data_IF_354458023914
#
_entry.id   IF_354458023914
#
_cell.length_a   1.000
_cell.length_b   1.000
_cell.length_c   1.000
_cell.angle_alpha   90.00
_cell.angle_beta   90.00
_cell.angle_gamma   90.00
#
_symmetry.space_group_name_H-M   'P 1'
#
loop_
_entity.id
_entity.type
_entity.pdbx_description
1 polymer ?
#
# COMPACT_ATOMS: atom_id res chain seq x y z
N UNK A 1 -6.40 -18.63 7.34
CA UNK A 1 -6.70 -17.76 8.90
C UNK A 1 -5.82 -16.69 9.19
N UNK A 2 -6.40 -14.99 8.50
CA UNK A 2 -5.52 -14.55 8.57
C UNK A 2 -4.80 -14.65 10.32
N UNK A 3 -3.29 -14.70 10.14
CA UNK A 3 -2.50 -14.76 11.35
C UNK A 3 -2.69 -13.22 11.98
N UNK A 4 -3.17 -13.17 12.86
CA UNK A 4 -3.67 -11.72 13.97
C UNK A 4 -2.81 -12.01 15.41
N UNK A 5 -1.87 -10.87 15.40
CA UNK A 5 -1.52 -10.59 16.57
C UNK A 5 -2.25 -9.34 17.54
N UNK A 6 -3.26 -9.18 18.22
CA UNK A 6 -4.02 -8.59 19.11
C UNK A 6 -3.27 -8.42 20.26
N UNK A 7 -2.75 -7.35 20.47
CA UNK A 7 -1.69 -6.68 21.91
C UNK A 7 -2.43 -5.53 22.87
N UNK A 8 -4.07 -5.51 22.21
CA UNK A 8 -4.41 -4.35 23.08
C UNK A 8 -4.76 -5.08 24.49
N UNK A 9 -4.86 -6.84 24.74
CA UNK A 9 -5.12 -6.56 26.04
C UNK A 9 -3.72 -6.93 27.02
N UNK A 10 -2.53 -7.05 26.08
CA UNK A 10 -1.16 -7.47 26.53
C UNK A 10 -1.04 -6.14 27.70
N UNK A 11 0.08 -5.91 28.14
CA UNK A 11 1.15 -5.15 29.36
C UNK A 11 1.68 -4.64 28.43
N UNK A 12 1.79 -2.90 28.22
CA UNK A 12 2.76 -2.57 27.60
C UNK A 12 4.45 -3.13 27.38
N UNK A 13 4.70 -3.36 28.06
CA UNK A 13 6.26 -3.82 28.51
C UNK A 13 6.26 -5.05 27.63
N UNK A 14 5.44 -5.95 27.47
CA UNK A 14 5.52 -7.26 26.85
C UNK A 14 4.98 -7.37 25.89
N UNK A 15 4.08 -5.89 24.94
CA UNK A 15 3.61 -6.11 23.73
C UNK A 15 5.19 -5.97 22.69
N UNK A 16 5.98 -5.05 22.92
CA UNK A 16 7.39 -5.19 21.94
C UNK A 16 8.19 -6.39 21.69
N UNK A 17 8.57 -7.20 22.88
CA UNK A 17 9.06 -8.55 22.64
C UNK A 17 8.24 -9.74 22.05
N UNK A 18 6.77 -9.26 22.21
CA UNK A 18 5.70 -10.32 21.37
C UNK A 18 5.82 -9.63 20.50
N UNK A 19 5.71 -8.71 19.64
CA UNK A 19 5.44 -8.46 18.31
C UNK A 19 6.87 -8.69 17.29
N UNK A 20 7.98 -8.16 17.81
CA UNK A 20 9.46 -8.17 17.34
C UNK A 20 9.70 -9.82 17.30
N UNK A 21 9.06 -10.92 18.75
CA UNK A 21 9.69 -12.19 18.16
C UNK A 21 8.38 -13.06 17.12
N UNK A 22 7.13 -12.01 16.95
CA UNK A 22 6.79 -12.84 15.87
C UNK A 22 7.09 -12.48 14.68
N UNK A 23 7.50 -11.08 14.31
CA UNK A 23 7.97 -10.84 13.14
C UNK A 23 9.51 -11.82 13.04
N UNK A 24 10.26 -11.99 13.96
CA UNK A 24 11.71 -13.04 13.51
C UNK A 24 11.29 -14.53 13.44
N UNK A 25 10.20 -14.76 13.39
CA UNK A 25 9.97 -16.19 13.04
C UNK A 25 9.36 -16.37 11.89
N UNK A 26 9.01 -15.43 11.40
CA UNK A 26 8.15 -15.13 9.78
C UNK A 26 9.65 -15.59 9.32
N UNK A 27 8.82 -16.62 8.50
CA UNK A 27 9.38 -16.76 7.10
C UNK A 27 9.47 -15.64 6.13
N UNK A 28 10.52 -15.64 4.98
CA UNK A 28 10.14 -14.77 3.88
C UNK A 28 9.04 -14.63 3.15
N UNK A 29 8.57 -13.72 2.81
CA UNK A 29 6.95 -13.84 2.06
C UNK A 29 5.91 -14.08 2.99
N UNK A 30 6.24 -14.40 4.37
CA UNK A 30 5.43 -14.29 5.17
C UNK A 30 4.51 -13.43 6.25
N UNK A 31 3.42 -13.31 6.74
CA UNK A 31 3.03 -11.74 7.12
C UNK A 31 1.99 -12.13 8.62
N UNK A 32 1.96 -11.15 9.18
CA UNK A 32 0.99 -10.68 10.10
C UNK A 32 0.17 -9.90 10.50
N UNK A 33 -1.34 -9.37 10.75
CA UNK A 33 -2.03 -8.23 11.15
C UNK A 33 -2.03 -7.56 12.75
N UNK A 34 -1.04 -6.87 12.91
CA UNK A 34 -0.77 -6.20 14.09
C UNK A 34 -2.16 -5.97 14.64
N UNK A 35 -3.07 -5.99 15.70
CA UNK A 35 -4.01 -5.20 15.95
C UNK A 35 -3.70 -4.67 17.55
N UNK A 36 -3.66 -2.97 17.51
CA UNK A 36 -2.62 -1.98 18.48
C UNK A 36 -4.15 -1.25 18.97
N UNK A 37 -4.26 -0.65 20.27
CA UNK A 37 -5.33 0.44 20.91
C UNK A 37 -4.77 1.73 20.56
N UNK A 38 -3.47 2.25 20.07
CA UNK A 38 -3.27 3.32 19.77
C UNK A 38 -2.49 3.18 18.51
N UNK A 39 -2.11 4.09 17.79
CA UNK A 39 -1.15 4.43 16.29
C UNK A 39 0.43 3.61 16.55
N UNK A 40 0.66 2.82 15.96
CA UNK A 40 1.83 1.91 15.58
C UNK A 40 2.84 2.66 15.33
N UNK A 41 2.93 4.46 15.29
CA UNK A 41 4.43 5.02 14.89
C UNK A 41 5.68 4.67 15.36
N UNK A 42 5.96 4.89 16.80
CA UNK A 42 7.22 4.49 17.44
C UNK A 42 7.73 3.32 17.10
N UNK A 43 6.62 2.31 17.31
CA UNK A 43 6.91 0.92 16.40
C UNK A 43 7.35 0.66 15.57
N UNK A 44 7.01 1.78 14.27
CA UNK A 44 7.03 1.45 13.14
C UNK A 44 8.84 2.35 12.94
N UNK A 45 8.82 3.11 13.54
CA UNK A 45 10.10 3.95 13.77
C UNK A 45 11.08 2.53 14.00
N UNK A 46 10.97 2.14 15.05
CA UNK A 46 12.20 1.19 15.51
C UNK A 46 12.34 0.18 14.46
N UNK A 47 11.40 -0.38 14.20
CA UNK A 47 11.36 -1.45 12.42
C UNK A 47 12.13 -0.76 11.67
N UNK A 48 12.00 0.14 11.54
CA UNK A 48 12.61 1.50 10.12
C UNK A 48 14.25 1.52 10.69
N UNK A 49 14.79 1.35 12.01
CA UNK A 49 15.83 1.25 12.74
C UNK A 49 16.75 0.20 12.73
N UNK A 50 15.86 -1.04 13.08
CA UNK A 50 16.00 -2.24 13.68
C UNK A 50 16.23 -3.23 12.45
N UNK A 51 15.40 -3.08 11.81
CA UNK A 51 15.50 -4.13 10.43
C UNK A 51 14.85 -3.27 9.30
N UNK A 52 15.90 -2.34 8.67
CA UNK A 52 15.92 -1.51 7.60
C UNK A 52 15.54 -2.30 6.07
N UNK A 53 14.97 -2.58 5.30
CA UNK A 53 14.62 -3.13 4.17
C UNK A 53 14.53 -4.63 4.30
N UNK A 54 13.88 -5.08 5.54
CA UNK A 54 13.67 -6.10 6.05
C UNK A 54 12.45 -6.78 6.21
N UNK A 55 11.47 -5.93 5.75
CA UNK A 55 10.14 -5.50 6.29
C UNK A 55 9.00 -4.58 5.36
N UNK A 56 7.85 -5.12 4.89
CA UNK A 56 6.58 -3.86 4.48
C UNK A 56 5.87 -3.64 5.41
N UNK A 57 5.36 -2.65 5.38
CA UNK A 57 4.52 -2.35 6.31
C UNK A 57 3.46 -1.67 5.83
N UNK A 58 1.86 -2.22 5.83
CA UNK A 58 0.77 -1.91 5.78
C UNK A 58 -0.57 -1.39 6.17
N UNK A 59 -0.63 -0.44 6.98
CA UNK A 59 -1.91 0.51 7.26
C UNK A 59 -2.79 -0.45 6.62
N UNK A 60 -3.73 -1.24 7.24
CA UNK A 60 -5.11 -2.15 7.39
C UNK A 60 -6.85 -1.05 7.51
N UNK A 61 -6.37 -0.28 8.99
CA UNK A 61 -7.37 0.13 9.73
C UNK A 61 -6.98 1.22 10.61
N UNK A 62 -7.22 2.59 10.27
CA UNK A 62 -6.86 3.52 11.34
C UNK A 62 -7.62 4.06 12.14
N UNK A 63 -7.80 4.58 13.44
CA UNK A 63 -8.40 4.52 14.91
C UNK A 63 -9.81 5.48 14.74
N UNK A 64 -10.13 5.96 15.89
CA UNK A 64 -9.82 5.83 16.84
C UNK A 64 -10.11 4.31 17.73
N UNK A 65 -11.12 3.21 17.30
CA UNK A 65 -11.48 2.38 17.62
C UNK A 65 -10.39 1.20 17.66
N UNK A 66 -9.75 0.81 16.61
CA UNK A 66 -8.51 0.31 16.27
C UNK A 66 -7.54 0.39 15.03
N UNK A 67 -6.36 0.02 15.70
CA UNK A 67 -5.01 0.52 14.95
C UNK A 67 -4.87 -0.96 14.11
N UNK A 68 -5.04 -1.19 12.93
CA UNK A 68 -4.17 -2.65 12.06
C UNK A 68 -3.64 -2.55 11.54
N UNK A 69 -2.25 -3.25 11.12
CA UNK A 69 -1.40 -2.87 10.31
C UNK A 69 -0.90 -4.39 10.27
N UNK A 70 -0.52 -4.54 8.61
CA UNK A 70 -0.01 -5.96 7.94
C UNK A 70 1.72 -4.91 8.33
N UNK A 71 2.45 -6.29 8.95
CA UNK A 71 3.83 -6.29 8.94
C UNK A 71 4.22 -7.57 8.07
N UNK A 72 4.97 -7.68 7.51
CA UNK A 72 5.28 -8.74 6.24
C UNK A 72 7.09 -8.61 6.42
N UNK A 73 7.61 -9.72 6.42
CA UNK A 73 8.64 -10.31 5.86
C UNK A 73 9.04 -10.04 4.54
N UNK A 74 9.77 -8.98 4.12
CA UNK A 74 10.59 -9.63 2.56
C UNK A 74 11.14 -10.67 1.98
N UNK A 75 10.79 -11.05 0.94
CA UNK A 75 11.26 -11.99 0.11
C UNK A 75 12.67 -11.53 -0.10
N UNK A 76 13.24 -10.19 -0.51
CA UNK A 76 14.66 -9.63 -0.89
C UNK A 76 14.65 -9.21 0.74
N UNK A 77 16.07 -9.15 1.43
CA UNK A 77 16.14 -8.67 2.24
C UNK A 77 17.49 -7.64 1.66
N UNK A 78 17.02 -6.54 1.14
CA UNK A 78 18.20 -5.59 1.05
C UNK A 78 17.52 -4.50 1.54
N UNK A 79 18.74 -3.58 2.21
CA UNK A 79 18.86 -2.05 2.94
C UNK A 79 18.60 -1.54 1.62
N UNK A 80 19.31 -1.41 0.57
CA UNK A 80 19.51 -0.58 -0.92
C UNK A 80 17.69 -0.47 -1.63
N UNK A 81 16.80 -0.57 -1.04
CA UNK A 81 15.76 -0.87 -1.34
C UNK A 81 15.21 0.19 -2.22
N UNK A 82 15.57 -0.11 -3.73
CA UNK A 82 14.60 0.90 -4.35
C UNK A 82 13.01 1.40 -4.53
N UNK A 83 12.85 2.46 -5.31
CA UNK A 83 11.60 2.94 -5.15
C UNK A 83 10.98 2.36 -6.09
N UNK A 84 11.37 2.01 -7.10
CA UNK A 84 10.95 0.93 -7.98
C UNK A 84 10.52 -0.63 -7.22
N UNK A 85 11.25 -1.10 -6.85
CA UNK A 85 10.86 -2.58 -5.76
C UNK A 85 10.24 -2.08 -4.84
N UNK A 86 10.03 -0.70 -4.26
CA UNK A 86 9.15 -0.83 -3.19
C UNK A 86 7.38 -0.53 -3.21
N UNK A 87 7.43 0.49 -4.73
CA UNK A 87 6.16 0.30 -5.11
C UNK A 87 5.36 -0.53 -6.01
N UNK A 88 6.48 -1.28 -6.67
CA UNK A 88 6.01 -2.48 -7.45
C UNK A 88 5.50 -3.37 -6.37
N UNK A 89 6.32 -3.75 -5.35
CA UNK A 89 5.81 -4.42 -4.07
C UNK A 89 4.28 -4.37 -3.90
N UNK A 90 4.11 -3.13 -3.73
CA UNK A 90 2.62 -2.87 -3.36
C UNK A 90 1.11 -2.64 -4.51
N UNK A 91 1.87 -2.33 -5.66
CA UNK A 91 1.04 -2.52 -6.66
C UNK A 91 0.89 -4.18 -6.66
N UNK A 92 1.80 -5.13 -6.69
CA UNK A 92 1.51 -6.42 -6.82
C UNK A 92 0.53 -7.18 -5.65
N UNK A 93 0.43 -6.42 -4.01
CA UNK A 93 -0.27 -6.31 -3.31
C UNK A 93 -1.68 -5.92 -3.54
N UNK A 94 -1.75 -4.91 -4.21
CA UNK A 94 -2.91 -4.49 -4.76
C UNK A 94 -4.18 -5.38 -5.65
N UNK A 95 -3.11 -5.50 -6.47
CA UNK A 95 -3.76 -6.44 -7.58
C UNK A 95 -4.10 -7.69 -6.79
N UNK A 96 -3.29 -8.79 -5.99
CA UNK A 96 -3.72 -9.59 -5.16
C UNK A 96 -5.04 -9.31 -4.60
N UNK A 97 -5.44 -8.08 -4.25
CA UNK A 97 -6.79 -7.78 -3.42
C UNK A 97 -7.83 -7.38 -4.10
N UNK A 98 -7.23 -6.95 -4.95
CA UNK A 98 -8.74 -6.71 -6.50
C UNK A 98 -8.90 -7.95 -7.08
N UNK A 99 -7.84 -8.76 -7.12
CA UNK A 99 -8.38 -10.26 -7.54
C UNK A 99 -9.06 -10.82 -6.84
N UNK A 100 -9.20 -11.01 -5.58
CA UNK A 100 -10.03 -11.57 -4.59
C UNK A 100 -11.50 -10.84 -4.54
N UNK A 101 -11.43 -9.25 -4.57
CA UNK A 101 -12.66 -8.74 -4.67
C UNK A 101 -13.54 -9.07 -6.09
N UNK A 102 -12.73 -9.11 -7.49
CA UNK A 102 -13.05 -9.95 -8.77
C UNK A 102 -14.20 -11.05 -8.93
N UNK A 103 -12.84 -12.07 -7.68
CA UNK A 103 -13.53 -13.38 -7.79
C UNK A 103 -15.11 -13.16 -6.73
N UNK A 104 -14.95 -12.71 -5.44
CA UNK A 104 -16.70 -12.32 -4.98
C UNK A 104 -17.20 -12.06 -5.46
N UNK A 105 -17.43 -10.74 -6.45
CA UNK A 105 -18.08 -10.66 -7.70
C UNK A 105 -18.90 -11.42 -8.41
N UNK A 106 -18.26 -12.14 -8.92
CA UNK A 106 -18.41 -13.39 -10.40
C UNK A 106 -18.96 -14.13 -9.39
N UNK A 107 -18.90 -14.95 -8.20
CA UNK A 107 -19.60 -15.45 -7.41
C UNK A 107 -20.84 -15.00 -6.64
N UNK A 108 -21.25 -13.75 -6.56
CA UNK A 108 -21.73 -13.21 -6.05
C UNK A 108 -21.84 -13.00 -4.62
N UNK A 109 -20.86 -13.08 -4.11
CA UNK A 109 -20.27 -12.93 -2.56
C UNK A 109 -19.72 -11.83 -2.25
N UNK A 110 -20.96 -11.19 -1.91
CA UNK A 110 -21.38 -9.87 -1.98
C UNK A 110 -20.63 -8.91 -0.70
N UNK A 111 -20.72 -9.36 0.09
CA UNK A 111 -19.85 -9.00 1.62
C UNK A 111 -19.01 -9.38 1.76
N UNK A 112 -18.04 -10.29 0.78
CA UNK A 112 -16.48 -10.54 0.89
C UNK A 112 -16.14 -9.53 0.06
N UNK A 113 -17.10 -9.30 -1.22
CA UNK A 113 -16.15 -8.26 -2.27
C UNK A 113 -16.14 -6.88 -1.99
N UNK A 114 -17.06 -6.42 -1.22
CA UNK A 114 -17.14 -5.00 -0.22
C UNK A 114 -16.35 -4.92 0.74
N UNK A 115 -16.08 -5.96 1.35
CA UNK A 115 -14.82 -5.95 2.75
C UNK A 115 -13.67 -5.54 1.29
N UNK A 116 -13.35 -6.72 0.36
CA UNK A 116 -12.33 -6.63 0.04
C UNK A 116 -11.86 -5.39 -0.86
N UNK A 117 -12.78 -5.05 -1.80
CA UNK A 117 -12.58 -3.58 -2.18
C UNK A 117 -12.72 -2.31 -1.01
N UNK A 118 -13.19 -2.66 0.08
CA UNK A 118 -12.82 -1.38 0.68
C UNK A 118 -11.24 -1.29 0.72
N UNK A 119 -10.55 -2.59 1.33
CA UNK A 119 -9.31 -2.85 1.54
C UNK A 119 -8.60 -2.35 0.36
N UNK A 120 -9.15 -2.58 -1.10
CA UNK A 120 -8.44 -2.59 -1.98
C UNK A 120 -8.22 -1.03 -2.09
N UNK A 121 -9.37 -0.14 -2.09
CA UNK A 121 -9.62 1.40 -2.21
C UNK A 121 -8.76 1.66 -0.60
N UNK A 122 -8.80 1.42 0.13
CA UNK A 122 -7.73 2.22 0.84
C UNK A 122 -6.17 1.99 0.85
N UNK A 123 -5.87 0.70 0.60
CA UNK A 123 -4.09 0.39 -0.72
C UNK A 123 -4.13 1.13 -0.87
N UNK A 124 -5.17 1.73 -2.41
CA UNK A 124 -4.62 2.31 -3.52
C UNK A 124 -4.45 3.93 -3.25
N UNK A 125 -5.45 4.43 -2.17
CA UNK A 125 -5.89 5.56 -2.01
C UNK A 125 -4.14 5.92 -0.85
N UNK A 126 -3.93 5.30 -0.30
CA UNK A 126 -2.41 5.42 0.79
C UNK A 126 -1.08 5.27 -0.84
N UNK A 127 -1.49 4.39 -1.57
CA UNK A 127 -0.26 4.18 -2.65
C UNK A 127 -0.28 5.68 -3.01
N UNK A 128 -1.55 6.31 -3.85
CA UNK A 128 -1.28 7.18 -4.61
C UNK A 128 -1.03 8.45 -3.56
N UNK A 129 -1.00 8.32 -2.32
CA UNK A 129 -0.60 9.61 -1.21
C UNK A 129 1.07 9.27 -1.23
N UNK A 130 1.85 8.14 -1.38
CA UNK A 130 3.01 8.06 -0.74
C UNK A 130 3.51 8.40 -2.61
N UNK A 131 3.20 8.15 -3.65
CA UNK A 131 3.47 9.08 -4.52
C UNK A 131 3.48 10.69 -4.69
N UNK A 132 2.01 11.06 -4.41
CA UNK A 132 2.43 12.80 -4.51
C UNK A 132 2.79 13.53 -3.40
N UNK A 133 2.27 12.94 -2.20
CA UNK A 133 2.86 13.89 -0.71
C UNK A 133 4.26 13.56 -0.72
N UNK A 134 4.97 12.04 -1.44
CA UNK A 134 6.23 12.20 -1.05
C UNK A 134 7.48 11.72 -2.01
N UNK A 135 6.91 11.21 -3.45
CA UNK A 135 8.22 10.90 -4.22
C UNK A 135 7.96 11.77 -5.70
N UNK A 136 6.80 12.27 -5.83
CA UNK A 136 6.96 13.29 -6.80
C UNK A 136 7.25 14.81 -6.75
N UNK A 137 7.29 15.41 -5.28
CA UNK A 137 7.97 16.48 -4.78
C UNK A 137 9.29 16.33 -4.93
N UNK A 138 9.55 14.83 -4.10
CA UNK A 138 11.37 14.88 -4.18
C UNK A 138 11.79 14.78 -5.62
N UNK A 139 11.24 14.16 -6.64
CA UNK A 139 11.72 13.87 -8.52
C UNK A 139 11.44 15.16 -9.26
N UNK A 140 10.45 16.00 -8.85
CA UNK A 140 10.37 17.19 -9.21
C UNK A 140 11.69 18.58 -8.64
N UNK A 141 11.87 18.48 -7.57
CA UNK A 141 12.75 19.01 -7.26
C UNK A 141 14.44 18.63 -7.52
N UNK A 142 14.42 17.40 -8.37
CA UNK A 142 15.64 17.03 -8.84
C UNK A 142 15.33 17.14 -10.24
N UNK A 143 14.85 17.10 -10.70
CA UNK A 143 14.41 17.31 -12.20
C UNK A 143 13.94 18.66 -12.64
N UNK A 144 13.52 19.61 -11.96
CA UNK A 144 13.37 20.81 -12.39
C UNK A 144 11.46 20.58 -13.07
N UNK A 145 10.60 19.45 -13.35
CA UNK A 145 10.06 19.30 -14.29
C UNK A 145 8.40 19.24 -13.34
N UNK A 146 8.43 20.68 -12.72
CA UNK A 146 7.10 20.35 -12.22
C UNK A 146 5.86 20.91 -12.82
N UNK A 147 5.76 22.08 -14.27
CA UNK A 147 4.43 21.94 -14.44
C UNK A 147 4.78 21.82 -16.19
N UNK A 148 3.74 20.83 -17.04
CA UNK A 148 3.30 20.02 -17.97
C UNK A 148 4.42 18.46 -17.85
N UNK A 149 5.28 18.23 -16.39
CA UNK A 149 6.24 17.21 -16.74
C UNK A 149 4.96 16.26 -15.98
N UNK A 150 5.78 14.74 -16.68
CA UNK A 150 5.25 13.54 -16.36
C UNK A 150 3.99 13.52 -14.76
N UNK A 151 4.46 13.81 -13.61
CA UNK A 151 4.07 13.73 -12.35
C UNK A 151 2.30 14.93 -12.76
N UNK A 152 2.40 15.85 -13.43
CA UNK A 152 1.36 16.58 -13.95
C UNK A 152 0.07 15.56 -14.56
N UNK A 153 0.76 14.61 -15.54
CA UNK A 153 -0.40 13.68 -15.89
C UNK A 153 -1.21 12.36 -14.83
N UNK A 154 0.02 12.21 -14.51
CA UNK A 154 -0.29 11.03 -12.90
C UNK A 154 -1.35 11.61 -12.45
N UNK A 155 -1.24 13.05 -11.49
CA UNK A 155 -2.35 13.42 -10.46
C UNK A 155 -3.24 13.96 -11.41
N UNK A 156 -3.58 13.76 -12.70
CA UNK A 156 -4.85 13.42 -13.65
C UNK A 156 -5.72 12.29 -13.54
N UNK A 157 -4.45 11.49 -13.93
CA UNK A 157 -5.00 10.07 -13.90
C UNK A 157 -5.69 9.39 -12.50
N UNK A 158 -4.51 9.93 -11.70
CA UNK A 158 -4.92 9.65 -9.68
C UNK A 158 -6.83 10.51 -9.22
N UNK A 159 -7.14 11.35 -10.12
CA UNK A 159 -8.09 11.45 -9.51
C UNK A 159 -9.57 11.00 -11.24
N UNK A 160 -9.27 10.79 -12.19
CA UNK A 160 -9.95 9.47 -12.70
C UNK A 160 -9.96 7.92 -11.50
N UNK A 161 -9.01 7.78 -11.20
CA UNK A 161 -9.21 6.67 -10.33
C UNK A 161 -9.97 6.57 -9.10
N UNK A 162 -9.76 7.87 -8.66
CA UNK A 162 -10.51 8.35 -7.51
C UNK A 162 -11.99 8.16 -7.63
N UNK A 163 -12.44 8.41 -8.57
CA UNK A 163 -14.01 8.62 -9.09
C UNK A 163 -14.44 7.33 -9.19
N UNK A 164 -13.72 6.57 -9.89
CA UNK A 164 -13.74 4.99 -10.50
C UNK A 164 -13.98 4.29 -9.16
N UNK A 165 -12.96 4.30 -8.31
CA UNK A 165 -12.75 3.68 -6.86
C UNK A 165 -14.10 4.14 -5.90
N UNK A 166 -14.83 5.78 -6.46
CA UNK A 166 -16.27 6.02 -5.21
C UNK A 166 -17.46 5.22 -6.21
N UNK A 167 -17.37 5.16 -7.17
CA UNK A 167 -18.29 4.54 -8.35
C UNK A 167 -18.34 3.53 -8.04
N UNK A 168 -17.56 2.26 -7.90
CA UNK A 168 -17.11 0.79 -7.72
C UNK A 168 -17.49 0.27 -6.53
N UNK A 169 -17.36 1.43 -5.51
CA UNK A 169 -18.05 1.21 -4.11
C UNK A 169 -19.75 1.12 -3.96
N UNK A 170 -19.92 2.31 -4.77
CA UNK A 170 -21.31 2.20 -4.39
C UNK A 170 -22.13 1.05 -4.85
N UNK A 171 -21.61 0.65 -6.30
CA UNK A 171 -22.35 -0.28 -7.31
C UNK A 171 -21.83 -1.66 -6.19
N UNK A 172 -20.91 -1.69 -5.64
CA UNK A 172 -20.84 -3.41 -4.98
C UNK A 172 -21.72 -3.32 -3.76
N UNK A 173 -21.29 -2.14 -2.81
CA UNK A 173 -22.58 -2.00 -1.75
C UNK A 173 -24.19 -2.27 -2.38
N UNK A 174 -24.52 -1.64 -3.29
CA UNK A 174 -25.52 -1.90 -4.03
C UNK A 174 -25.73 -3.46 -4.32
N UNK A 175 -24.97 -4.46 -4.63
CA UNK A 175 -24.94 -5.65 -4.89
C UNK A 175 -25.22 -5.66 -6.05
N UNK A 176 -24.96 -4.29 -7.16
CA UNK A 176 -25.33 -4.26 -8.55
C UNK A 176 -24.24 -5.44 -9.83
N UNK A 177 -24.68 -6.60 -9.67
CA UNK A 177 -24.27 -7.63 -10.46
C UNK A 177 -23.76 -7.29 -11.63
N UNK A 178 -24.82 -6.33 -12.59
CA UNK A 178 -24.62 -5.82 -13.95
C UNK A 178 -23.43 -4.64 -14.15
N UNK A 179 -23.58 -3.88 -13.35
CA UNK A 179 -22.71 -2.58 -13.25
C UNK A 179 -21.28 -2.52 -12.58
N UNK A 180 -21.00 -3.23 -11.92
CA UNK A 180 -19.67 -3.58 -10.58
C UNK A 180 -18.95 -4.21 -11.71
N UNK A 181 -19.06 -5.34 -12.57
CA UNK A 181 -17.92 -5.93 -13.63
C UNK A 181 -17.70 -4.79 -14.92
N UNK A 182 -18.69 -4.15 -15.18
CA UNK A 182 -17.99 -2.91 -15.97
C UNK A 182 -17.27 -1.63 -15.81
N UNK A 183 -17.65 -1.09 -14.65
CA UNK A 183 -17.16 -0.19 -13.70
C UNK A 183 -15.44 -0.89 -13.68
N UNK A 184 -14.75 -1.71 -12.91
CA UNK A 184 -14.19 -2.55 -12.52
C UNK A 184 -13.00 -2.35 -13.52
N UNK A 185 -13.70 -2.96 -15.12
CA UNK A 185 -13.17 -2.91 -16.46
C UNK A 185 -12.38 -1.75 -16.13
N UNK A 186 -12.77 -0.76 -16.55
CA UNK A 186 -12.69 0.63 -16.91
C UNK A 186 -11.62 0.71 -15.60
N UNK A 187 -11.69 0.49 -14.46
CA UNK A 187 -10.50 0.74 -13.87
C UNK A 187 -9.13 0.26 -13.95
N UNK A 188 -9.54 -1.47 -14.55
CA UNK A 188 -7.74 -1.97 -14.97
C UNK A 188 -7.59 -1.54 -16.27
N UNK A 189 -8.53 -1.15 -16.96
CA UNK A 189 -8.19 -0.03 -18.37
C UNK A 189 -6.74 1.00 -17.71
N UNK A 190 -7.16 1.59 -16.99
CA UNK A 190 -6.62 3.26 -16.62
C UNK A 190 -5.13 2.59 -15.36
N UNK A 191 -5.64 1.38 -14.91
CA UNK A 191 -4.47 1.03 -14.11
C UNK A 191 -3.39 0.56 -14.88
N UNK A 192 -3.93 -0.14 -15.83
CA UNK A 192 -3.02 -0.89 -16.51
C UNK A 192 -2.06 0.27 -17.32
N UNK A 193 -2.54 1.41 -18.18
CA UNK A 193 -2.01 2.44 -18.30
C UNK A 193 -1.52 2.56 -17.75
N UNK A 194 -1.60 3.32 -16.60
CA UNK A 194 -1.15 3.76 -15.28
C UNK A 194 -0.15 3.46 -14.80
N UNK A 195 0.14 2.07 -14.45
CA UNK A 195 1.73 1.07 -13.91
C UNK A 195 2.45 1.37 -15.17
N UNK A 196 2.26 1.68 -16.47
CA UNK A 196 2.91 1.19 -17.30
C UNK A 196 3.59 2.35 -17.52
N UNK A 197 3.66 3.76 -17.26
CA UNK A 197 4.43 4.87 -16.73
C UNK A 197 5.14 4.99 -15.65
N UNK A 198 4.48 4.35 -14.64
CA UNK A 198 5.32 4.38 -13.67
C UNK A 198 6.62 3.28 -13.46
N UNK A 199 6.04 2.12 -13.99
CA UNK A 199 6.99 1.01 -13.74
C UNK A 199 7.85 1.31 -14.60
N UNK A 200 7.95 1.55 -15.95
CA UNK A 200 8.93 1.92 -16.76
C UNK A 200 9.61 3.06 -17.46
N UNK A 201 8.99 4.04 -16.44
CA UNK A 201 9.46 5.04 -16.55
C UNK A 201 9.91 5.88 -15.34
N UNK A 202 8.72 5.92 -14.87
CA UNK A 202 8.55 7.48 -13.13
C UNK A 202 9.86 6.90 -12.40
N UNK A 203 9.24 5.95 -12.25
CA UNK A 203 10.13 4.99 -10.69
C UNK A 203 11.77 4.60 -11.13
N UNK A 204 11.59 4.15 -12.39
CA UNK A 204 13.51 3.80 -12.82
C UNK A 204 14.08 4.82 -12.78
N UNK A 205 13.28 5.85 -13.72
CA UNK A 205 14.06 7.43 -13.52
C UNK A 205 14.55 7.77 -12.01
N UNK A 206 13.42 7.79 -11.41
CA UNK A 206 13.86 7.90 -10.14
C UNK A 206 14.67 7.66 -9.19
N UNK A 207 15.03 6.33 -9.56
CA UNK A 207 15.97 5.30 -9.05
C UNK A 207 17.47 5.97 -9.64
N UNK A 208 17.49 6.42 -10.68
CA UNK A 208 18.35 6.92 -11.37
C UNK A 208 19.09 8.36 -11.09
N UNK A 209 18.07 9.20 -10.80
CA UNK A 209 18.52 10.60 -10.01
C UNK A 209 18.58 10.68 -9.01
N UNK A 210 17.61 9.85 -7.94
CA UNK A 210 18.25 10.03 -6.48
C UNK A 210 19.33 8.86 -5.76
N UNK A 211 19.68 9.93 -4.97
CA UNK A 211 21.04 8.97 -4.17
C UNK A 211 20.40 7.69 -3.54
N UNK A 212 21.32 6.78 -2.70
CA UNK A 212 20.88 5.87 -1.79
C UNK A 212 20.04 6.30 -0.84
N UNK A 213 20.48 6.59 -0.10
CA UNK A 213 20.06 7.99 0.83
C UNK A 213 18.66 9.03 0.69
N UNK A 214 18.42 9.02 -0.26
CA UNK A 214 17.36 9.79 -0.80
C UNK A 214 16.01 8.74 -1.24
N UNK A 215 16.24 7.62 -1.54
CA UNK A 215 15.97 6.18 -1.87
C UNK A 215 15.36 5.85 -0.82
N UNK A 216 15.97 6.00 0.28
CA UNK A 216 15.79 5.33 1.33
C UNK A 216 14.66 6.28 2.68
N UNK A 217 14.92 7.26 2.36
CA UNK A 217 13.69 8.31 3.00
C UNK A 217 12.88 8.34 2.69
N UNK A 218 13.06 8.54 0.77
CA UNK A 218 11.72 8.05 0.37
C UNK A 218 10.69 7.48 0.63
N UNK A 219 10.94 5.71 1.01
CA UNK A 219 10.36 4.19 1.53
C UNK A 219 10.64 4.46 2.82
N UNK A 220 11.47 5.24 3.82
CA UNK A 220 10.84 5.35 4.82
C UNK A 220 9.38 6.53 5.14
N UNK A 221 9.20 7.40 4.54
CA UNK A 221 8.20 8.63 4.58
C UNK A 221 7.24 7.88 4.33
N UNK A 222 7.17 7.23 3.07
CA UNK A 222 5.89 6.31 2.59
C UNK A 222 5.52 5.59 3.68
N UNK A 223 6.14 4.48 4.24
CA UNK A 223 5.98 3.82 5.11
C UNK A 223 5.16 4.62 6.52
N UNK A 224 5.08 5.71 6.27
CA UNK A 224 4.47 6.32 7.57
C UNK A 224 3.08 6.69 7.17
N UNK A 225 2.86 7.02 5.86
CA UNK A 225 1.27 6.84 5.03
C UNK A 225 0.30 6.48 5.52
#
# INVERSE_FOLDING_TARGET
MENILDVRAMQPKDRHSKIFGTFKELKPGESFILMNDHEPKPLLYQFQAEHHGEFDWWPLETGPQVWRVIIAKREVNDPKRTVTEYLQTDHKRLDRIFNRFSNAVKETHWDEASKDFREFRVGLKRHIRAEEDILFPVFENKTGMYEGGPTTVMRMEHKDIQELLDKILSLTDAKDSSQTPSASNSLVSLLTDHNMKEEHILYPESDEFLSEAERSDVVKKAQLI
#
